data_IF_286917118327
#
_entry.id   IF_286917118327
#
_cell.length_a   1.000
_cell.length_b   1.000
_cell.length_c   1.000
_cell.angle_alpha   90.00
_cell.angle_beta   90.00
_cell.angle_gamma   90.00
#
_symmetry.space_group_name_H-M   'P 1'
#
loop_
_entity.id
_entity.type
_entity.pdbx_description
1 polymer ?
#
# COMPACT_ATOMS: atom_id res chain seq x y z
N UNK A 1 32.71 57.19 14.06
CA UNK A 1 32.07 57.12 13.21
C UNK A 1 32.78 55.80 12.35
N UNK A 2 32.57 54.65 11.75
CA UNK A 2 32.92 53.74 10.72
C UNK A 2 31.59 52.89 10.50
N UNK A 3 31.66 52.44 9.22
CA UNK A 3 30.28 52.52 8.29
C UNK A 3 29.99 50.84 8.12
N UNK A 4 29.05 50.71 8.04
CA UNK A 4 27.92 49.44 7.20
C UNK A 4 28.70 48.49 6.32
N UNK A 5 28.73 47.25 6.37
CA UNK A 5 29.00 46.57 5.03
C UNK A 5 27.89 45.38 5.16
N UNK A 6 26.98 45.43 4.26
CA UNK A 6 26.01 44.20 3.64
C UNK A 6 26.52 43.27 3.24
N UNK A 7 26.30 42.10 3.16
CA UNK A 7 26.44 40.85 2.22
C UNK A 7 25.47 40.33 2.16
N UNK A 8 25.02 39.51 0.64
CA UNK A 8 23.98 39.04 -0.40
C UNK A 8 23.76 37.37 0.11
N UNK A 9 22.64 37.21 -0.12
CA UNK A 9 22.01 35.60 -0.32
C UNK A 9 21.84 35.43 -1.66
N UNK A 10 21.64 33.92 -1.64
CA UNK A 10 20.91 32.80 -1.19
C UNK A 10 21.88 31.87 -0.97
N UNK A 11 22.03 30.57 -2.10
CA UNK A 11 20.90 30.27 -2.46
C UNK A 11 20.24 29.18 -1.65
N UNK A 12 19.47 27.85 -1.92
CA UNK A 12 19.02 26.84 -1.66
C UNK A 12 19.82 25.64 -1.14
N UNK A 13 18.92 25.42 0.08
CA UNK A 13 19.33 23.71 0.30
C UNK A 13 18.07 23.24 0.60
N UNK A 14 17.80 22.64 -0.29
CA UNK A 14 16.27 22.04 0.36
C UNK A 14 16.78 20.63 1.02
N UNK A 15 16.42 20.46 2.43
CA UNK A 15 16.37 19.74 3.30
C UNK A 15 15.66 18.53 3.16
N UNK A 16 15.69 17.74 2.33
CA UNK A 16 14.87 16.68 1.95
C UNK A 16 14.79 15.87 3.61
N UNK A 17 12.90 15.87 3.86
CA UNK A 17 12.88 15.00 4.93
C UNK A 17 13.17 13.82 5.15
N UNK A 18 14.30 14.03 6.36
CA UNK A 18 15.56 12.86 6.75
C UNK A 18 14.67 11.54 6.91
N UNK A 19 14.39 10.79 6.24
CA UNK A 19 13.24 10.17 6.69
C UNK A 19 13.99 9.22 7.34
N UNK A 20 13.32 9.11 9.00
CA UNK A 20 13.73 8.64 9.71
C UNK A 20 13.36 6.82 9.87
N UNK A 21 14.20 6.21 10.13
CA UNK A 21 14.30 4.70 10.20
C UNK A 21 13.02 4.48 10.80
N UNK A 22 12.06 3.20 9.99
CA UNK A 22 11.16 2.52 10.29
C UNK A 22 10.11 2.66 11.44
N UNK A 23 9.02 3.52 10.94
CA UNK A 23 8.18 3.52 12.23
C UNK A 23 7.52 2.28 12.63
N UNK A 24 7.34 2.12 14.35
CA UNK A 24 6.89 0.56 14.19
C UNK A 24 5.77 -0.11 13.94
N UNK A 25 5.98 -1.42 14.06
CA UNK A 25 4.61 -1.93 13.11
C UNK A 25 3.09 -1.77 13.86
N UNK A 26 3.37 -1.66 15.14
CA UNK A 26 1.96 -1.07 15.99
C UNK A 26 1.54 0.84 15.28
N UNK A 27 2.54 1.40 14.75
CA UNK A 27 2.02 2.71 14.35
C UNK A 27 1.52 2.00 12.81
N UNK A 28 2.20 1.57 12.04
CA UNK A 28 1.84 1.11 10.66
C UNK A 28 0.10 0.19 11.18
N UNK A 29 -0.21 -0.52 11.83
CA UNK A 29 -1.06 -1.47 12.32
C UNK A 29 -2.35 -0.29 12.23
N UNK A 30 -2.04 0.95 13.54
CA UNK A 30 -2.85 1.98 13.58
C UNK A 30 -2.88 2.76 12.43
N UNK A 31 -1.95 2.55 11.38
CA UNK A 31 -2.42 3.93 10.45
C UNK A 31 -3.25 2.65 8.93
N UNK A 32 -2.61 1.24 9.23
CA UNK A 32 -3.80 0.58 8.46
C UNK A 32 -5.47 0.73 8.68
N UNK A 33 -5.74 0.71 10.17
CA UNK A 33 -6.84 0.56 10.81
C UNK A 33 -7.68 2.12 10.36
N UNK A 34 -7.14 2.79 10.96
CA UNK A 34 -7.46 4.72 11.35
C UNK A 34 -7.26 5.28 9.75
N UNK A 35 -6.18 5.17 9.07
CA UNK A 35 -6.30 5.39 7.53
C UNK A 35 -8.21 5.36 6.42
N UNK A 36 -8.56 6.35 6.22
CA UNK A 36 -9.42 5.65 4.71
C UNK A 36 -8.98 4.81 3.56
N UNK A 37 -8.60 3.57 3.86
CA UNK A 37 -7.85 2.54 2.62
C UNK A 37 -9.24 1.95 2.37
N UNK A 38 -9.56 1.39 1.09
CA UNK A 38 -10.53 0.81 0.56
C UNK A 38 -9.96 -0.15 -0.70
N UNK A 39 -10.70 -1.50 -0.61
CA UNK A 39 -10.50 -2.03 -1.79
C UNK A 39 -10.84 -2.31 -2.72
N UNK A 40 -10.18 -1.96 -3.90
CA UNK A 40 -10.94 -1.71 -5.32
C UNK A 40 -11.57 -2.94 -6.27
N UNK A 41 -10.25 -3.91 -6.00
CA UNK A 41 -10.43 -5.14 -7.07
C UNK A 41 -9.26 -6.59 -6.37
N UNK A 42 -9.82 -7.47 -6.10
CA UNK A 42 -9.23 -8.46 -6.20
C UNK A 42 -9.04 -9.32 -6.91
N UNK A 43 -7.30 -9.99 -7.62
CA UNK A 43 -7.42 -10.80 -9.16
C UNK A 43 -6.39 -11.51 -8.09
N UNK A 44 -6.94 -13.19 -8.08
CA UNK A 44 -5.69 -13.78 -7.16
C UNK A 44 -5.18 -13.57 -5.98
N UNK A 45 -3.79 -13.31 -6.10
CA UNK A 45 -3.32 -12.99 -4.87
C UNK A 45 -2.94 -11.38 -4.79
N UNK A 46 -3.05 -10.55 -5.94
CA UNK A 46 -3.34 -8.92 -5.99
C UNK A 46 -3.74 -8.67 -6.00
N UNK A 47 -4.01 -7.39 -5.16
CA UNK A 47 -5.23 -6.67 -4.00
C UNK A 47 -5.15 -5.34 -4.35
N UNK A 48 -5.87 -4.53 -5.29
CA UNK A 48 -5.81 -3.04 -5.48
C UNK A 48 -6.61 -1.75 -4.59
N UNK A 49 -5.52 -1.32 -3.86
CA UNK A 49 -5.73 -0.87 -2.62
C UNK A 49 -5.80 0.78 -2.92
N UNK A 50 -6.82 1.32 -2.73
CA UNK A 50 -6.76 2.88 -2.88
C UNK A 50 -6.33 3.32 -1.41
N UNK A 51 -5.80 3.75 -1.56
CA UNK A 51 -4.84 4.55 -0.20
C UNK A 51 -5.61 6.02 0.07
N UNK A 52 -5.65 6.49 1.02
CA UNK A 52 -6.16 7.87 1.55
C UNK A 52 -5.83 9.27 1.05
N UNK A 53 -4.80 8.89 -0.12
CA UNK A 53 -4.80 10.22 -0.86
C UNK A 53 -5.31 10.21 -2.30
N UNK A 54 -6.41 9.46 -2.62
CA UNK A 54 -6.70 8.96 -3.58
C UNK A 54 -5.82 7.99 -4.45
N UNK A 55 -4.48 7.87 -4.88
CA UNK A 55 -3.87 7.07 -5.22
C UNK A 55 -3.89 5.41 -4.80
N UNK A 56 -3.67 4.44 -5.95
CA UNK A 56 -4.22 2.88 -6.32
C UNK A 56 -2.52 2.70 -5.88
N UNK A 57 -2.65 1.29 -4.73
CA UNK A 57 -1.48 0.55 -4.86
C UNK A 57 -2.15 -0.64 -4.65
N UNK A 58 -1.21 -1.41 -5.41
CA UNK A 58 -1.35 -2.79 -5.68
C UNK A 58 -0.31 -3.26 -4.80
N UNK A 59 -1.03 -4.25 -3.88
CA UNK A 59 -0.36 -5.08 -2.86
C UNK A 59 -0.50 -6.37 -3.54
N UNK A 60 0.43 -7.62 -3.69
CA UNK A 60 0.76 -8.73 -3.92
C UNK A 60 0.92 -9.96 -2.94
N UNK A 61 0.44 -10.81 -2.40
CA UNK A 61 0.38 -11.25 -1.63
C UNK A 61 1.54 -12.53 -1.76
N UNK A 62 2.48 -13.07 -1.56
CA UNK A 62 3.58 -14.20 -2.11
C UNK A 62 4.06 -14.79 -0.53
N UNK A 63 4.82 -15.73 -0.53
CA UNK A 63 5.99 -16.04 0.86
C UNK A 63 6.33 -14.51 0.91
N UNK A 64 6.60 -13.38 0.08
CA UNK A 64 7.44 -12.27 0.13
C UNK A 64 6.16 -11.20 -0.23
N UNK A 65 5.68 -10.87 0.95
CA UNK A 65 4.11 -10.00 0.64
C UNK A 65 4.77 -8.69 -0.01
N UNK A 66 4.57 -8.17 -0.85
CA UNK A 66 4.93 -6.88 -1.67
C UNK A 66 3.61 -5.74 -1.42
N UNK A 67 4.40 -4.35 -2.44
CA UNK A 67 3.50 -3.10 -2.32
C UNK A 67 3.80 -1.90 -3.06
N UNK A 68 3.31 -1.73 -4.10
CA UNK A 68 3.57 -0.47 -5.11
C UNK A 68 3.94 1.10 -4.68
N UNK A 69 3.71 1.17 -2.84
CA UNK A 69 3.88 1.85 -2.35
C UNK A 69 5.04 3.07 -2.02
N UNK A 70 5.48 4.26 -1.73
CA UNK A 70 6.85 4.65 -1.55
C UNK A 70 7.17 4.40 -0.53
N UNK A 71 6.89 3.21 0.76
CA UNK A 71 6.93 2.86 1.84
C UNK A 71 7.83 1.51 1.75
N UNK A 72 9.31 1.45 1.87
CA UNK A 72 9.91 0.58 1.34
C UNK A 72 10.21 -0.32 2.15
N UNK A 73 8.85 -0.55 3.21
CA UNK A 73 9.23 -1.20 4.46
C UNK A 73 8.45 -2.53 4.63
N UNK A 74 8.57 -3.84 3.95
CA UNK A 74 7.71 -4.44 4.51
C UNK A 74 7.41 -4.52 5.37
N UNK A 75 6.20 -5.14 6.48
CA UNK A 75 4.79 -5.13 6.19
C UNK A 75 4.63 -3.65 6.17
N UNK A 76 4.26 -2.71 4.96
CA UNK A 76 3.78 -1.83 4.85
C UNK A 76 2.12 -1.35 5.50
N UNK A 77 1.92 0.00 5.66
CA UNK A 77 0.08 -0.10 6.30
C UNK A 77 -0.84 -0.21 5.43
N UNK A 78 -0.52 -0.57 4.05
CA UNK A 78 -1.43 -1.31 2.76
C UNK A 78 -1.53 -2.73 3.15
N UNK A 79 0.15 -3.62 3.15
CA UNK A 79 -0.12 -4.97 3.53
C UNK A 79 -1.18 -5.23 4.08
N UNK A 80 -1.03 -4.60 6.03
CA UNK A 80 -1.17 -4.65 7.02
C UNK A 80 -2.82 -4.59 6.71
N UNK A 81 -3.30 -3.47 6.00
CA UNK A 81 -4.80 -3.21 5.39
C UNK A 81 -5.35 -4.60 4.72
N UNK A 82 -4.84 -5.29 4.19
CA UNK A 82 -4.73 -6.08 3.43
C UNK A 82 -4.96 -7.41 4.53
N UNK A 83 -3.90 -7.71 5.39
CA UNK A 83 -3.97 -8.84 6.16
C UNK A 83 -5.37 -8.51 7.54
N UNK A 84 -6.10 -7.07 8.25
CA UNK A 84 -6.89 -6.95 8.86
C UNK A 84 -8.21 -7.04 8.36
N UNK A 85 -8.03 -5.88 7.37
CA UNK A 85 -9.56 -5.38 6.70
C UNK A 85 -10.06 -6.46 5.70
N UNK A 86 -9.36 -6.59 4.56
CA UNK A 86 -9.53 -7.46 3.41
C UNK A 86 -9.75 -9.37 3.80
N UNK A 87 -8.91 -9.39 4.95
CA UNK A 87 -8.70 -10.68 5.35
C UNK A 87 -9.31 -11.49 6.83
N UNK A 88 -9.16 -10.33 7.36
CA UNK A 88 -9.91 -10.78 9.09
C UNK A 88 -8.68 -11.27 9.58
N UNK A 89 -7.87 -11.21 9.46
CA UNK A 89 -6.87 -11.16 10.79
C UNK A 89 -6.56 -10.61 11.77
N UNK A 90 -7.00 -11.13 13.16
CA UNK A 90 -6.37 -10.56 14.27
C UNK A 90 -4.73 -9.36 14.37
N UNK A 91 -5.40 -8.35 15.04
CA UNK A 91 -4.17 -7.85 15.71
C UNK A 91 -3.15 -8.47 15.99
N UNK A 92 -3.31 -9.11 17.10
CA UNK A 92 -2.79 -10.05 18.25
C UNK A 92 -1.64 -11.25 16.99
N UNK A 93 -2.47 -11.27 15.65
CA UNK A 93 -1.17 -12.42 14.98
C UNK A 93 0.39 -11.72 14.32
N UNK A 94 1.22 -12.82 14.99
CA UNK A 94 2.38 -12.26 14.57
C UNK A 94 2.56 -12.09 13.33
N UNK A 95 1.63 -13.51 12.43
CA UNK A 95 2.26 -13.01 10.59
C UNK A 95 1.86 -11.47 10.46
N UNK A 96 1.62 -10.60 11.17
CA UNK A 96 1.22 -8.95 10.80
C UNK A 96 2.75 -8.68 11.11
N UNK A 97 3.39 -8.70 11.87
CA UNK A 97 5.07 -8.62 12.11
C UNK A 97 5.79 -9.20 11.65
N UNK A 98 5.51 -10.05 10.51
CA UNK A 98 6.66 -11.32 9.68
C UNK A 98 6.56 -10.41 8.37
N UNK A 99 7.25 -10.26 7.82
CA UNK A 99 8.25 -9.99 6.46
C UNK A 99 8.25 -10.97 5.64
N UNK A 100 7.77 -12.58 6.04
CA UNK A 100 7.81 -13.42 5.10
C UNK A 100 6.93 -14.38 5.65
N UNK A 101 5.85 -14.64 4.76
CA UNK A 101 4.66 -15.87 5.11
C UNK A 101 5.10 -17.45 4.74
N UNK A 102 4.55 -18.42 5.47
CA UNK A 102 4.87 -19.85 5.16
C UNK A 102 3.79 -20.13 4.25
N UNK A 103 3.91 -21.02 3.25
CA UNK A 103 3.08 -21.47 2.21
C UNK A 103 1.89 -21.72 2.67
N UNK A 104 1.84 -22.71 3.90
CA UNK A 104 0.27 -23.24 4.11
C UNK A 104 -0.34 -22.12 4.16
N UNK A 105 -0.28 -20.89 5.31
CA UNK A 105 -0.09 -19.67 5.51
C UNK A 105 -0.64 -18.73 4.41
N UNK A 106 -0.39 -18.61 3.68
CA UNK A 106 -0.10 -17.67 2.07
C UNK A 106 -1.68 -18.31 1.49
N UNK A 107 -1.82 -19.99 1.40
CA UNK A 107 -2.75 -20.68 0.71
C UNK A 107 -3.79 -20.23 1.42
N UNK A 108 -3.77 -20.40 2.85
CA UNK A 108 -5.12 -19.88 3.92
C UNK A 108 -5.72 -18.58 3.81
N UNK A 109 -4.40 -18.09 3.82
CA UNK A 109 -4.79 -16.38 3.75
C UNK A 109 -5.71 -16.15 1.80
N UNK A 110 -5.17 -17.11 1.12
CA UNK A 110 -5.47 -16.45 -0.17
C UNK A 110 -7.07 -17.39 -0.95
N UNK A 111 -7.12 -18.20 0.31
CA UNK A 111 -8.43 -19.10 0.11
C UNK A 111 -10.04 -18.12 1.34
N UNK A 112 -9.64 -17.31 2.10
CA UNK A 112 -10.39 -16.59 2.46
C UNK A 112 -11.16 -15.77 1.96
N UNK A 113 -12.69 -15.25 1.98
CA UNK A 113 -13.33 -14.34 1.32
C UNK A 113 -12.54 -12.94 1.63
N UNK A 114 -12.91 -11.65 0.72
CA UNK A 114 -13.00 -10.47 0.97
C UNK A 114 -13.78 -10.03 2.12
N UNK A 115 -13.86 -9.82 3.09
CA UNK A 115 -14.51 -8.64 4.04
C UNK A 115 -15.08 -7.75 3.18
N UNK A 116 -16.79 -7.34 2.61
CA UNK A 116 -17.00 -6.66 2.65
C UNK A 116 -17.28 -5.35 3.21
N UNK A 117 -16.85 -5.37 4.11
CA UNK A 117 -16.25 -3.33 4.91
C UNK A 117 -15.17 -3.11 4.21
N UNK A 118 -14.20 -3.74 3.98
CA UNK A 118 -12.86 -3.20 3.54
C UNK A 118 -13.11 -3.05 1.88
N UNK A 119 -13.95 -3.46 1.47
CA UNK A 119 -14.78 -2.63 -0.51
C UNK A 119 -14.89 -1.34 -0.36
N UNK A 120 -14.45 -0.91 -1.33
CA UNK A 120 -15.14 0.69 -1.95
C UNK A 120 -16.54 0.71 -2.33
N UNK A 121 -16.90 1.62 -2.54
CA UNK A 121 -18.27 1.66 -3.43
C UNK A 121 -18.75 1.47 -4.55
N UNK A 122 -19.72 0.85 -5.18
CA UNK A 122 -20.03 0.61 -6.30
C UNK A 122 -19.14 1.09 -7.58
N UNK A 123 -19.53 2.46 -7.75
CA UNK A 123 -18.78 3.14 -9.03
C UNK A 123 -17.87 3.52 -9.39
N UNK A 124 -17.02 3.55 -7.87
CA UNK A 124 -15.78 4.04 -7.77
C UNK A 124 -14.86 2.53 -8.39
N UNK A 125 -15.54 1.37 -7.98
CA UNK A 125 -14.74 -0.49 -8.50
C UNK A 125 -15.28 -0.33 -9.85
N UNK A 126 -15.83 0.15 -10.00
CA UNK A 126 -16.73 0.16 -12.07
C UNK A 126 -15.50 1.24 -12.66
N UNK A 127 -16.04 2.34 -12.41
CA UNK A 127 -14.73 3.24 -12.99
C UNK A 127 -13.06 2.58 -12.87
N UNK A 128 -12.63 1.75 -11.89
CA UNK A 128 -11.57 1.34 -11.86
C UNK A 128 -11.66 0.18 -13.13
N UNK A 129 -13.02 -0.59 -12.63
CA UNK A 129 -12.68 -1.94 -13.64
C UNK A 129 -12.36 -1.44 -15.24
N UNK A 130 -13.29 -0.19 -15.63
CA UNK A 130 -13.48 0.56 -17.17
C UNK A 130 -11.94 0.69 -17.15
N UNK A 131 -11.46 1.31 -16.60
CA UNK A 131 -10.02 2.52 -16.69
C UNK A 131 -8.82 1.24 -16.58
N UNK A 132 -9.05 -0.08 -15.63
CA UNK A 132 -7.91 -1.27 -16.47
C UNK A 132 -8.40 -2.36 -17.18
N UNK A 133 -9.52 -2.42 -18.05
CA UNK A 133 -9.87 -3.07 -18.64
C UNK A 133 -9.11 -2.12 -19.95
N UNK A 134 -9.52 -0.58 -20.27
CA UNK A 134 -8.82 -0.37 -20.73
C UNK A 134 -7.06 -0.25 -21.12
N UNK A 135 -6.82 -0.05 -19.82
CA UNK A 135 -4.81 -0.09 -19.86
C UNK A 135 -4.74 -1.62 -20.28
N UNK A 136 -5.44 -2.98 -20.56
CA UNK A 136 -4.88 -4.05 -20.68
C UNK A 136 -5.36 -4.21 -22.46
N UNK A 137 -6.21 -3.44 -22.88
CA UNK A 137 -6.26 -4.04 -24.11
C UNK A 137 -5.95 -2.32 -25.01
N UNK A 138 -4.94 -1.80 -24.29
CA UNK A 138 -4.14 -1.05 -24.76
C UNK A 138 -3.03 -1.59 -25.05
N UNK A 139 -2.63 -2.61 -24.38
CA UNK A 139 -1.74 -3.52 -24.25
C UNK A 139 -0.99 -4.95 -25.15
N UNK A 140 -1.52 -4.64 -26.60
CA UNK A 140 -1.54 -5.65 -27.64
C UNK A 140 -0.33 -6.62 -27.50
N UNK A 141 -0.11 -7.20 -27.06
CA UNK A 141 1.16 -8.24 -27.48
C UNK A 141 2.54 -8.75 -26.27
N UNK A 142 1.16 -9.28 -25.38
CA UNK A 142 1.78 -10.30 -24.90
C UNK A 142 1.25 -11.78 -24.24
N UNK A 143 1.11 -12.58 -25.69
CA UNK A 143 1.05 -13.74 -25.17
C UNK A 143 2.17 -14.24 -24.10
N UNK A 144 2.27 -15.05 -23.03
CA UNK A 144 2.91 -15.69 -22.84
C UNK A 144 2.64 -16.74 -24.02
N UNK A 145 3.87 -17.25 -24.35
CA UNK A 145 4.61 -19.10 -24.54
C UNK A 145 4.76 -19.58 -23.44
#
# INVERSE_FOLDING_TARGET
MESVASNSSPPEHRLHPRFKPTQPVADRIVRAIRHRLRLLHRSESNFFVLGATGNVYTVTLSTNPSCTCPDRTTPCKHILFVFIKVLGVSLDDSCLRRRTLRPCLLSHLLSKPTSPEAVAGAGVRERFHQLFLQAREALPGRQLK
#
